data_IF_564598547513
#
_entry.id   IF_564598547513
#
_cell.length_a   1.000
_cell.length_b   1.000
_cell.length_c   1.000
_cell.angle_alpha   90.00
_cell.angle_beta   90.00
_cell.angle_gamma   90.00
#
_symmetry.space_group_name_H-M   'P 1'
#
loop_
_entity.id
_entity.type
_entity.pdbx_description
1 polymer ?
#
# COMPACT_ATOMS: atom_id res chain seq x y z
N UNK A 1 -12.88 0.64 18.07
CA UNK A 1 -11.92 0.98 17.39
C UNK A 1 -10.41 -0.09 17.36
N UNK A 2 -10.15 -0.32 16.91
CA UNK A 2 -9.15 -1.66 16.40
C UNK A 2 -8.18 -1.53 15.70
N UNK A 3 -8.03 -0.39 15.66
CA UNK A 3 -5.66 0.50 15.73
C UNK A 3 -5.66 0.13 16.97
N UNK A 4 -4.28 -0.81 17.40
CA UNK A 4 -3.26 -0.22 18.27
C UNK A 4 -2.28 0.25 18.42
N UNK A 5 -1.70 0.44 17.73
CA UNK A 5 -0.53 0.94 16.78
C UNK A 5 0.25 1.99 15.72
N UNK A 6 0.65 2.65 15.74
CA UNK A 6 0.48 3.58 14.50
C UNK A 6 1.74 4.16 14.78
N UNK A 7 2.59 3.47 13.48
CA UNK A 7 3.84 4.65 13.00
C UNK A 7 4.01 5.32 11.35
N UNK A 8 4.91 6.05 11.21
CA UNK A 8 5.18 6.52 10.28
C UNK A 8 5.65 5.53 9.34
N UNK A 9 5.33 5.83 7.93
CA UNK A 9 5.42 4.96 6.66
C UNK A 9 6.64 5.35 5.43
N UNK A 10 6.25 5.29 4.59
CA UNK A 10 7.25 6.03 3.39
C UNK A 10 8.36 6.81 3.45
N UNK A 11 9.05 7.25 2.35
CA UNK A 11 9.77 7.96 2.23
C UNK A 11 8.92 9.29 1.51
N UNK A 12 9.49 10.55 1.91
CA UNK A 12 8.78 11.81 0.81
C UNK A 12 10.40 11.87 -0.18
N UNK A 13 10.27 12.35 -1.47
CA UNK A 13 10.94 12.89 -2.00
C UNK A 13 11.58 14.60 -1.18
N UNK A 14 12.44 14.30 -1.15
CA UNK A 14 13.59 15.44 -0.48
C UNK A 14 13.95 16.61 -1.59
N UNK A 15 13.92 16.99 -2.52
CA UNK A 15 14.65 17.76 -3.29
C UNK A 15 13.84 18.94 -4.09
N UNK A 16 12.13 18.58 -4.04
CA UNK A 16 11.20 19.76 -4.20
C UNK A 16 10.52 19.28 -3.09
N UNK A 17 9.65 20.37 -3.05
CA UNK A 17 8.25 20.26 -2.32
C UNK A 17 7.31 19.51 -2.84
N UNK A 18 7.12 18.08 -2.23
CA UNK A 18 6.69 17.42 -3.07
C UNK A 18 5.64 16.01 -2.13
N UNK A 19 5.14 16.04 -2.70
CA UNK A 19 3.50 14.86 -1.74
C UNK A 19 4.01 13.73 -2.21
N UNK A 20 4.87 13.33 -3.39
CA UNK A 20 5.37 12.46 -4.18
C UNK A 20 6.42 11.13 -2.90
N UNK A 21 5.76 10.24 -3.29
CA UNK A 21 6.65 9.08 -2.48
C UNK A 21 7.76 8.60 -3.44
N UNK A 22 8.67 7.99 -2.18
CA UNK A 22 10.00 7.66 -2.96
C UNK A 22 9.88 6.42 -3.64
N UNK A 23 9.34 5.52 -2.93
CA UNK A 23 9.21 4.30 -3.23
C UNK A 23 7.59 3.71 -3.34
N UNK A 24 7.57 2.93 -4.36
CA UNK A 24 6.18 2.10 -4.69
C UNK A 24 5.18 1.58 -3.52
N UNK A 25 3.87 1.93 -3.66
CA UNK A 25 3.06 1.06 -2.39
C UNK A 25 1.70 0.68 -3.12
N UNK A 26 1.73 -0.55 -2.90
CA UNK A 26 0.23 -1.55 -3.13
C UNK A 26 -0.32 -1.66 -1.74
N UNK A 27 -1.84 -1.09 -1.93
CA UNK A 27 -2.93 -1.35 -1.10
C UNK A 27 -3.91 -1.95 -1.23
N UNK A 28 -4.61 -3.28 -0.61
CA UNK A 28 -5.99 -3.57 -0.94
C UNK A 28 -5.58 -4.38 -2.53
N UNK A 29 -4.62 -4.70 -3.04
CA UNK A 29 -4.63 -5.24 -4.68
C UNK A 29 -4.25 -3.85 -5.46
N UNK A 30 -3.78 -2.77 -5.24
CA UNK A 30 -4.15 -1.45 -5.90
C UNK A 30 -2.73 -0.71 -5.50
N UNK A 31 -2.47 -0.84 -6.70
CA UNK A 31 -0.98 0.34 -6.62
C UNK A 31 -1.13 1.39 -6.41
N UNK A 32 -0.92 1.76 -5.54
CA UNK A 32 -1.79 3.83 -5.00
C UNK A 32 -0.07 4.34 -5.27
N UNK A 33 1.09 4.08 -5.48
CA UNK A 33 2.00 4.77 -5.64
C UNK A 33 3.12 3.87 -6.32
N UNK A 34 3.27 4.55 -7.96
CA UNK A 34 4.70 3.90 -8.56
C UNK A 34 6.17 4.45 -7.86
N UNK A 35 6.52 5.20 -6.61
CA UNK A 35 7.19 5.67 -6.37
C UNK A 35 8.40 6.62 -7.91
N UNK A 36 8.61 7.65 -7.29
CA UNK A 36 9.05 8.89 -8.15
C UNK A 36 10.67 9.72 -7.74
N UNK A 37 10.94 9.10 -6.44
CA UNK A 37 12.21 10.44 -5.88
C UNK A 37 13.46 9.75 -6.74
N UNK A 38 14.29 10.25 -7.08
CA UNK A 38 15.66 10.17 -7.24
C UNK A 38 16.11 9.64 -6.11
N UNK A 39 15.77 9.02 -5.01
CA UNK A 39 16.66 8.11 -3.85
C UNK A 39 15.21 6.77 -4.05
N UNK A 40 14.84 7.02 -5.09
CA UNK A 40 13.48 5.35 -5.43
C UNK A 40 14.52 4.73 -6.14
N UNK A 41 13.50 3.86 -6.95
CA UNK A 41 13.76 2.74 -7.95
C UNK A 41 13.49 4.15 -9.26
N UNK A 42 14.46 4.42 -9.62
CA UNK A 42 14.26 5.52 -11.17
C UNK A 42 15.30 5.27 -11.90
N UNK A 43 14.95 5.50 -13.09
CA UNK A 43 16.00 5.39 -14.38
C UNK A 43 17.20 6.14 -13.93
N UNK A 44 17.40 7.78 -13.55
CA UNK A 44 18.06 8.62 -13.75
C UNK A 44 18.47 9.06 -11.96
N UNK A 45 18.87 7.98 -11.21
CA UNK A 45 18.72 8.47 -9.61
C UNK A 45 20.02 9.64 -9.53
N UNK A 46 19.91 10.87 -8.06
CA UNK A 46 20.63 11.74 -8.50
C UNK A 46 21.70 11.70 -7.87
N UNK A 47 22.46 10.68 -7.36
CA UNK A 47 23.31 10.11 -6.50
C UNK A 47 23.75 8.65 -7.09
N UNK A 48 24.79 8.21 -7.78
CA UNK A 48 24.86 6.86 -8.36
C UNK A 48 24.99 5.90 -7.31
N UNK A 49 25.35 6.02 -5.99
CA UNK A 49 24.93 5.24 -4.82
C UNK A 49 23.46 4.41 -4.87
N UNK A 50 22.16 5.42 -5.73
CA UNK A 50 20.93 4.77 -5.75
C UNK A 50 21.02 3.70 -6.63
N UNK A 51 21.69 3.73 -7.58
CA UNK A 51 21.82 2.77 -8.80
C UNK A 51 22.03 1.27 -8.13
N UNK A 52 22.91 1.13 -7.65
CA UNK A 52 23.32 -0.04 -6.86
C UNK A 52 22.36 -1.07 -5.65
N UNK A 53 20.84 0.15 -5.27
CA UNK A 53 20.76 -0.61 -4.12
C UNK A 53 19.82 -1.43 -4.13
N UNK A 54 19.70 -2.26 -3.06
CA UNK A 54 18.56 -3.74 -3.07
C UNK A 54 17.52 -3.07 -2.32
N UNK A 55 16.44 -2.76 -2.98
CA UNK A 55 15.38 -2.36 -2.36
C UNK A 55 14.53 -3.96 -1.68
N UNK A 56 13.90 -3.64 -0.62
CA UNK A 56 12.85 -4.82 -0.12
C UNK A 56 11.42 -4.38 -0.10
N UNK A 57 10.48 -5.03 -0.15
CA UNK A 57 9.10 -5.34 0.18
C UNK A 57 8.61 -5.66 1.16
N UNK A 58 8.00 -4.83 2.24
CA UNK A 58 7.08 -5.85 3.18
C UNK A 58 5.73 -5.98 2.93
N UNK A 59 5.55 -7.18 2.45
CA UNK A 59 4.25 -7.71 1.88
C UNK A 59 3.29 -8.18 3.02
N UNK A 60 2.45 -8.18 3.06
CA UNK A 60 0.99 -8.76 3.64
C UNK A 60 -0.13 -8.76 3.36
N UNK A 61 -0.85 -9.37 3.90
CA UNK A 61 -2.02 -9.82 3.55
C UNK A 61 -2.89 -10.58 5.21
N UNK A 62 -4.30 -11.01 5.19
CA UNK A 62 -4.87 -11.69 6.51
C UNK A 62 -4.25 -12.45 7.42
N UNK A 63 -3.04 -13.55 6.77
CA UNK A 63 -2.65 -15.19 6.64
C UNK A 63 -0.91 -14.69 7.13
N UNK A 64 -0.36 -13.59 6.47
CA UNK A 64 1.09 -13.61 6.59
C UNK A 64 2.21 -12.42 6.50
N UNK A 65 2.92 -12.21 7.16
CA UNK A 65 3.99 -11.13 6.74
C UNK A 65 5.03 -11.58 6.61
N UNK A 66 6.02 -11.05 5.06
CA UNK A 66 7.24 -11.18 5.02
C UNK A 66 7.64 -9.79 4.44
N UNK A 67 9.25 -10.28 4.41
CA UNK A 67 9.93 -9.18 3.85
C UNK A 67 10.72 -10.04 2.37
N UNK A 68 10.86 -9.47 1.14
CA UNK A 68 11.22 -10.26 0.24
C UNK A 68 12.03 -8.82 -0.48
N UNK A 69 12.57 -9.80 -2.06
CA UNK A 69 13.79 -8.75 -2.49
C UNK A 69 12.67 -7.81 -3.70
N UNK A 70 12.78 -6.84 -3.85
CA UNK A 70 12.05 -5.62 -4.80
C UNK A 70 12.62 -5.47 -6.04
N UNK A 71 12.22 -6.44 -7.26
CA UNK A 71 12.68 -5.95 -8.69
C UNK A 71 12.54 -4.83 -8.94
N UNK A 72 13.20 -3.61 -9.35
CA UNK A 72 12.75 -2.33 -10.04
C UNK A 72 12.09 -2.66 -11.19
N UNK A 73 13.14 -3.62 -12.27
CA UNK A 73 12.83 -3.48 -13.38
C UNK A 73 11.29 -4.46 -13.62
N UNK A 74 10.66 -5.41 -13.23
CA UNK A 74 9.83 -6.31 -13.13
C UNK A 74 8.40 -5.66 -12.33
N UNK A 75 8.81 -4.65 -11.41
CA UNK A 75 7.75 -3.89 -10.33
C UNK A 75 7.59 -5.75 -9.43
N UNK A 76 7.95 -6.49 -9.65
CA UNK A 76 7.87 -7.65 -8.62
C UNK A 76 8.37 -7.34 -7.13
N UNK A 77 7.68 -7.73 -5.98
CA UNK A 77 6.07 -8.48 -6.01
C UNK A 77 5.01 -7.68 -6.47
N UNK A 78 5.06 -6.33 -6.18
CA UNK A 78 4.04 -6.00 -6.55
C UNK A 78 3.03 -5.97 -7.52
N UNK A 79 3.78 -6.21 -8.49
CA UNK A 79 2.76 -6.94 -9.94
C UNK A 79 2.09 -7.86 -9.81
N UNK A 80 2.30 -8.51 -8.56
CA UNK A 80 2.15 -10.62 -8.37
C UNK A 80 0.40 -10.48 -8.14
N UNK A 81 -0.13 -11.00 -8.94
CA UNK A 81 -1.63 -11.03 -8.07
C UNK A 81 -2.08 -11.41 -6.67
N UNK A 82 -1.13 -12.33 -6.25
CA UNK A 82 -1.72 -12.78 -4.86
C UNK A 82 -1.14 -11.49 -4.13
N UNK A 83 -0.41 -10.53 -3.98
CA UNK A 83 0.12 -9.58 -3.61
C UNK A 83 -1.01 -8.43 -3.21
N UNK A 84 -1.17 -8.33 -2.11
CA UNK A 84 -2.05 -7.25 -1.66
C UNK A 84 -2.08 -6.01 -1.14
N UNK A 85 -0.93 -6.03 -0.47
CA UNK A 85 -0.56 -5.07 0.28
C UNK A 85 1.35 -5.28 0.59
N UNK A 86 1.97 -4.27 -0.01
CA UNK A 86 2.84 -3.97 -0.30
C UNK A 86 3.52 -2.39 0.03
N UNK A 87 4.59 -2.36 1.05
CA UNK A 87 5.56 -1.27 0.89
C UNK A 87 6.98 -1.34 0.28
N UNK A 88 7.71 -0.75 -0.49
CA UNK A 88 9.05 -0.76 -1.28
C UNK A 88 9.72 0.27 -0.24
N UNK A 89 11.19 -0.20 0.23
CA UNK A 89 11.89 0.31 1.12
C UNK A 89 12.97 -0.12 1.30
N UNK A 90 14.14 0.63 1.38
CA UNK A 90 15.80 0.15 1.65
C UNK A 90 15.25 -1.01 2.56
N UNK A 91 16.45 -2.06 2.27
CA UNK A 91 16.90 -2.57 3.04
C UNK A 91 18.64 -1.84 4.04
N UNK A 92 18.24 -2.20 5.40
CA UNK A 92 19.02 -1.48 6.20
C UNK A 92 20.70 -1.39 6.15
N UNK A 93 21.25 -1.99 5.61
CA UNK A 93 22.60 -1.82 4.94
C UNK A 93 23.05 -1.16 3.67
N UNK A 94 21.44 -0.85 3.33
CA UNK A 94 21.68 0.12 1.47
C UNK A 94 20.75 1.18 1.94
N UNK A 95 20.57 1.45 2.92
CA UNK A 95 20.11 2.57 3.48
C UNK A 95 21.26 3.95 3.52
N UNK A 96 20.30 5.42 2.63
CA UNK A 96 21.65 6.56 2.57
C UNK A 96 22.12 6.78 4.06
N UNK A 97 21.49 7.31 4.80
CA UNK A 97 22.09 7.21 6.20
C UNK A 97 23.19 6.40 6.81
N UNK A 98 23.33 5.18 6.40
CA UNK A 98 24.29 4.29 6.64
C UNK A 98 25.40 4.65 5.48
N UNK A 99 25.33 4.38 4.47
CA UNK A 99 26.34 4.68 3.42
C UNK A 99 27.10 6.20 2.90
N UNK A 100 25.43 7.11 2.75
CA UNK A 100 26.36 8.37 2.33
C UNK A 100 26.43 9.16 3.60
N UNK A 101 25.59 9.28 4.77
CA UNK A 101 25.38 9.93 6.02
C UNK A 101 26.60 9.25 6.87
N UNK A 102 27.65 8.20 7.13
CA UNK A 102 28.40 7.52 7.64
C UNK A 102 27.75 7.13 9.12
N UNK A 103 26.13 6.49 8.58
CA UNK A 103 25.93 5.88 9.69
C UNK A 103 25.99 6.70 11.18
N UNK A 104 25.61 7.62 10.95
CA UNK A 104 25.53 8.92 12.17
C UNK A 104 24.40 8.37 13.19
N UNK A 105 24.30 8.40 14.37
CA UNK A 105 23.26 8.13 15.26
C UNK A 105 22.28 9.32 15.07
N UNK A 106 20.91 8.58 15.52
CA UNK A 106 19.62 9.48 14.84
C UNK A 106 18.18 8.56 15.19
N UNK A 107 17.27 9.11 14.94
CA UNK A 107 15.82 7.76 15.09
C UNK A 107 15.69 7.44 13.61
N UNK A 108 15.53 6.24 14.15
CA UNK A 108 15.30 5.04 13.23
C UNK A 108 14.40 4.19 13.45
N UNK A 109 13.55 3.60 12.53
CA UNK A 109 12.43 2.82 12.26
C UNK A 109 13.06 1.43 11.46
N UNK A 110 13.31 0.44 12.35
CA UNK A 110 13.60 -0.92 11.99
C UNK A 110 12.77 -2.22 12.04
N UNK A 111 12.27 -2.60 11.04
CA UNK A 111 11.18 -3.81 10.98
C UNK A 111 11.79 -4.87 10.28
N UNK A 112 11.78 -5.89 10.75
CA UNK A 112 12.34 -7.50 10.39
C UNK A 112 11.09 -8.72 10.96
N UNK A 113 11.54 -9.62 10.59
CA UNK A 113 10.49 -10.96 10.78
C UNK A 113 11.15 -11.74 11.59
N UNK A 114 10.36 -12.32 12.33
CA UNK A 114 10.87 -13.13 13.81
C UNK A 114 10.12 -15.21 12.93
N UNK A 115 10.93 -15.74 12.60
CA UNK A 115 10.62 -17.01 11.92
C UNK A 115 10.39 -17.89 13.53
N UNK A 116 9.50 -17.86 13.65
CA UNK A 116 9.31 -18.90 14.92
C UNK A 116 9.77 -20.48 14.42
N UNK A 117 9.28 -20.86 13.24
CA UNK A 117 8.64 -22.28 12.68
C UNK A 117 9.50 -22.75 11.92
N UNK A 118 10.66 -22.16 11.41
CA UNK A 118 11.20 -22.29 9.61
C UNK A 118 10.22 -22.24 8.43
N UNK A 119 8.83 -21.96 9.00
CA UNK A 119 8.04 -22.19 7.90
C UNK A 119 7.91 -20.31 6.82
N UNK A 120 8.24 -20.16 6.05
CA UNK A 120 8.66 -19.10 4.69
C UNK A 120 6.92 -18.64 4.68
N UNK A 121 6.67 -17.28 6.02
CA UNK A 121 5.66 -16.50 5.72
C UNK A 121 4.74 -16.16 7.03
N UNK A 122 5.03 -17.58 7.49
CA UNK A 122 3.86 -17.33 9.14
C UNK A 122 5.09 -16.61 10.16
N UNK A 123 5.16 -15.99 10.03
CA UNK A 123 6.38 -14.92 10.65
C UNK A 123 5.65 -13.81 11.48
N UNK A 124 6.17 -13.60 12.84
CA UNK A 124 5.84 -12.26 13.59
C UNK A 124 6.49 -10.96 13.12
N UNK A 125 6.36 -10.05 12.98
CA UNK A 125 6.75 -8.73 12.50
C UNK A 125 7.30 -8.24 13.88
N UNK A 126 8.41 -7.53 14.13
CA UNK A 126 9.47 -7.10 14.85
C UNK A 126 9.60 -5.71 14.28
N UNK A 127 9.05 -4.82 15.03
CA UNK A 127 8.93 -3.18 14.95
C UNK A 127 9.91 -2.97 15.75
N UNK A 128 10.99 -1.91 15.44
CA UNK A 128 11.24 -0.95 16.88
C UNK A 128 11.94 0.57 16.14
N UNK A 129 11.59 1.33 17.31
CA UNK A 129 11.63 2.87 17.15
C UNK A 129 12.85 3.22 17.82
N UNK A 130 13.77 3.76 17.49
CA UNK A 130 15.13 3.82 18.37
C UNK A 130 15.10 5.40 18.29
N UNK A 131 14.93 5.96 19.56
CA UNK A 131 15.74 7.54 19.91
C UNK A 131 16.62 8.23 19.24
N UNK A 132 18.08 7.71 19.68
CA UNK A 132 19.05 7.43 19.00
C UNK A 132 20.41 6.68 19.13
N UNK A 133 20.36 6.18 17.86
CA UNK A 133 21.22 5.02 17.64
C UNK A 133 21.64 5.22 16.38
N UNK A 134 22.36 4.20 15.97
CA UNK A 134 23.09 4.30 14.44
C UNK A 134 22.38 2.64 13.64
N UNK A 135 22.56 3.62 12.60
CA UNK A 135 21.49 2.21 11.76
C UNK A 135 22.19 0.99 12.44
N UNK A 136 22.96 0.54 12.21
CA UNK A 136 23.88 -0.47 12.62
C UNK A 136 23.54 -1.26 14.13
N UNK A 137 23.67 -0.12 15.38
CA UNK A 137 23.12 -0.78 16.54
C UNK A 137 21.37 -0.93 16.77
N UNK A 138 20.77 -0.29 15.99
CA UNK A 138 19.78 -0.59 15.67
C UNK A 138 19.15 -1.70 15.17
N UNK A 139 20.05 -2.78 13.90
CA UNK A 139 19.65 -3.49 13.29
C UNK A 139 20.38 -4.80 14.07
N UNK A 140 21.38 -4.42 14.72
CA UNK A 140 21.93 -5.57 15.89
C UNK A 140 21.33 -5.70 16.79
N UNK A 141 19.98 -4.86 17.19
CA UNK A 141 19.59 -5.11 18.44
C UNK A 141 18.29 -5.98 18.37
N UNK A 142 17.92 -5.74 16.51
CA UNK A 142 17.09 -6.42 15.79
C UNK A 142 16.99 -8.02 16.32
N UNK A 143 18.78 -8.15 15.72
CA UNK A 143 19.66 -9.11 15.70
C UNK A 143 19.55 -10.02 17.06
N UNK A 144 19.67 -9.66 17.79
CA UNK A 144 19.47 -9.90 19.39
C UNK A 144 18.38 -10.24 19.71
N UNK A 145 17.61 -9.58 19.20
CA UNK A 145 16.12 -10.08 19.32
C UNK A 145 15.76 -11.38 18.76
N UNK A 146 15.95 -11.86 17.69
CA UNK A 146 16.13 -13.17 17.19
C UNK A 146 15.30 -12.63 15.17
N UNK A 147 15.55 -11.71 15.20
CA UNK A 147 15.53 -11.56 13.44
C UNK A 147 16.77 -12.45 12.85
N UNK A 148 16.38 -13.23 11.52
CA UNK A 148 17.09 -13.63 11.03
C UNK A 148 17.22 -13.31 9.63
N UNK A 149 16.04 -12.72 9.43
CA UNK A 149 15.68 -12.66 7.47
C UNK A 149 16.31 -10.68 7.34
N UNK A 150 15.44 -10.50 6.34
CA UNK A 150 15.79 -8.96 6.10
C UNK A 150 15.37 -8.10 6.81
N UNK A 151 16.14 -7.34 7.00
CA UNK A 151 15.68 -5.82 8.39
C UNK A 151 15.67 -4.57 6.64
N UNK A 152 14.69 -4.09 7.00
CA UNK A 152 14.00 -2.89 6.38
C UNK A 152 14.11 -1.79 6.88
N UNK A 153 14.34 -0.63 6.65
CA UNK A 153 13.91 0.67 7.48
C UNK A 153 12.61 1.59 6.62
N UNK A 154 12.02 1.95 7.44
CA UNK A 154 10.89 3.44 6.97
C UNK A 154 11.68 4.68 6.99
N UNK A 155 10.56 5.63 6.70
CA UNK A 155 11.08 7.12 6.97
C UNK A 155 11.71 7.16 8.77
N UNK A 156 12.57 8.46 8.80
CA UNK A 156 12.95 8.16 10.37
C UNK A 156 13.86 9.42 10.32
N UNK A 157 14.48 9.83 11.31
CA UNK A 157 14.89 11.44 11.83
C UNK A 157 13.67 12.22 12.63
N UNK A 158 13.10 13.37 12.13
CA UNK A 158 12.38 14.14 12.26
C UNK A 158 10.83 14.09 11.90
N UNK A 159 10.68 12.62 11.22
CA UNK A 159 10.06 12.17 10.53
C UNK A 159 9.18 11.17 11.65
N UNK A 160 9.68 10.62 12.54
CA UNK A 160 9.78 9.39 13.03
C UNK A 160 8.19 9.61 14.14
N UNK A 161 7.48 8.73 14.02
CA UNK A 161 6.08 8.62 14.81
C UNK A 161 6.16 7.22 15.66
N UNK A 162 5.38 7.28 16.74
CA UNK A 162 5.40 6.25 17.67
C UNK A 162 4.06 6.53 18.21
N UNK A 163 2.97 5.53 18.08
CA UNK A 163 1.57 5.99 19.14
C UNK A 163 1.04 4.70 19.10
N UNK A 164 0.91 4.18 20.46
CA UNK A 164 0.07 3.29 20.92
C UNK A 164 -1.27 3.86 21.74
N UNK A 165 -2.00 2.95 21.25
CA UNK A 165 -3.40 3.10 21.90
C UNK A 165 -3.47 2.89 23.70
N UNK A 166 -2.70 2.35 24.50
CA UNK A 166 -2.39 2.35 26.01
C UNK A 166 -1.60 3.28 26.51
N UNK A 167 -0.59 3.91 25.29
CA UNK A 167 0.12 4.97 25.75
C UNK A 167 0.39 6.45 25.30
N UNK A 168 -0.85 6.52 24.13
CA UNK A 168 -0.75 7.28 23.25
C UNK A 168 0.08 8.03 22.27
N UNK A 169 0.95 9.03 21.92
CA UNK A 169 2.08 9.43 21.32
C UNK A 169 3.12 8.84 22.22
N UNK A 170 3.66 8.14 21.65
CA UNK A 170 4.80 7.70 22.56
C UNK A 170 6.04 8.37 22.00
N UNK A 171 6.22 8.90 20.97
CA UNK A 171 7.13 9.70 19.80
C UNK A 171 6.15 10.38 18.72
N UNK A 172 6.44 11.87 18.83
CA UNK A 172 6.33 12.31 17.96
C UNK A 172 7.06 12.96 16.94
N UNK A 173 6.99 13.78 15.74
CA UNK A 173 7.48 14.49 14.69
C UNK A 173 8.21 15.40 15.16
N UNK A 174 9.22 15.50 14.82
CA UNK A 174 9.61 17.11 15.57
C UNK A 174 10.02 17.88 13.98
N UNK A 175 9.97 19.23 14.30
CA UNK A 175 9.53 20.23 13.12
C UNK A 175 11.05 20.26 12.34
N UNK A 176 10.56 20.70 10.93
CA UNK A 176 12.06 20.94 10.19
C UNK A 176 12.98 22.24 10.88
N UNK A 177 11.82 23.24 11.20
CA UNK A 177 12.49 24.44 11.20
C UNK A 177 11.08 25.14 12.57
N UNK A 178 11.76 25.61 13.81
CA UNK A 178 11.05 26.28 14.66
C UNK A 178 9.39 27.34 14.18
N UNK A 179 9.73 27.53 13.36
CA UNK A 179 8.44 28.38 12.90
C UNK A 179 7.62 27.72 11.86
N UNK A 180 8.08 26.27 11.34
CA UNK A 180 6.64 25.66 10.93
C UNK A 180 5.45 25.40 11.95
N UNK A 181 4.61 25.41 11.64
CA UNK A 181 3.12 25.06 12.48
C UNK A 181 3.37 23.46 13.00
N UNK A 182 3.43 23.52 14.77
CA UNK A 182 3.23 22.31 15.00
C UNK A 182 1.67 21.34 15.03
N UNK A 183 0.96 21.90 14.48
CA UNK A 183 -0.34 21.34 14.38
C UNK A 183 -0.45 20.28 13.19
N UNK A 184 0.18 20.61 11.91
CA UNK A 184 -0.01 19.62 11.06
C UNK A 184 1.84 19.64 9.96
N UNK A 185 2.16 18.34 10.62
CA UNK A 185 3.10 17.56 9.76
C UNK A 185 2.05 16.63 8.80
N UNK A 186 1.51 17.39 7.38
CA UNK A 186 0.95 16.75 6.71
C UNK A 186 2.05 15.55 6.31
N UNK A 187 2.08 14.42 7.31
CA UNK A 187 2.22 12.88 6.93
C UNK A 187 1.60 12.41 6.40
N UNK A 188 1.26 12.28 5.11
CA UNK A 188 -0.01 11.53 4.27
C UNK A 188 -0.03 10.12 4.50
N UNK A 189 1.02 9.58 5.34
CA UNK A 189 0.86 8.02 5.01
C UNK A 189 1.61 7.59 6.27
N UNK A 190 0.91 6.66 7.56
CA UNK A 190 0.74 5.90 8.25
C UNK A 190 0.96 4.20 7.93
N UNK A 191 1.87 3.41 9.16
CA UNK A 191 1.40 2.24 8.91
C UNK A 191 0.52 1.85 10.13
N UNK A 192 -0.54 1.45 10.36
CA UNK A 192 -1.59 0.97 11.41
C UNK A 192 -1.62 0.06 11.43
N UNK A 193 -1.48 -0.35 13.06
CA UNK A 193 -1.76 -2.16 13.14
C UNK A 193 -2.83 -1.96 14.10
N UNK A 194 -4.03 -2.93 13.87
CA UNK A 194 -5.40 -3.24 13.82
C UNK A 194 -5.28 -4.96 14.50
N UNK A 195 -6.09 -4.73 15.55
CA UNK A 195 -6.18 -6.17 16.28
C UNK A 195 -8.22 -6.85 14.94
N UNK A 196 -7.71 -7.48 13.92
CA UNK A 196 -8.57 -8.22 13.47
C UNK A 196 -9.91 -8.78 14.13
N UNK A 197 -11.29 -7.80 13.75
CA UNK A 197 -12.55 -8.34 14.37
C UNK A 197 -12.64 -9.07 13.71
N UNK A 198 -13.60 -10.49 14.52
CA UNK A 198 -14.37 -11.26 13.91
C UNK A 198 -15.40 -10.87 13.35
N UNK A 199 -15.97 -9.46 13.41
CA UNK A 199 -17.01 -9.06 12.52
C UNK A 199 -16.33 -9.31 11.38
N UNK A 200 -16.37 -10.12 10.68
CA UNK A 200 -16.19 -10.21 9.35
C UNK A 200 -17.41 -8.50 8.73
N UNK A 201 -16.74 -8.16 8.15
CA UNK A 201 -17.88 -6.84 6.97
C UNK A 201 -18.14 -7.80 5.78
N UNK A 202 -19.33 -7.90 5.75
CA UNK A 202 -20.50 -8.51 4.93
C UNK A 202 -19.37 -8.08 3.47
N UNK A 203 -19.20 -9.54 2.90
CA UNK A 203 -18.45 -8.66 1.62
C UNK A 203 -19.86 -8.35 0.42
N UNK A 204 -19.04 -7.18 0.09
CA UNK A 204 -19.68 -5.76 -1.14
C UNK A 204 -18.88 -5.36 -2.05
N UNK A 205 -19.84 -4.87 -2.80
CA UNK A 205 -19.34 -4.46 -4.01
C UNK A 205 -19.90 -2.78 -3.32
N UNK A 206 -19.19 -1.81 -3.59
CA UNK A 206 -19.58 -0.36 -3.66
C UNK A 206 -19.32 0.95 -5.06
N UNK A 207 -19.75 0.97 -5.80
CA UNK A 207 -20.09 1.79 -6.71
C UNK A 207 -19.27 3.35 -7.01
N UNK A 208 -18.16 3.73 -7.51
CA UNK A 208 -17.13 4.44 -7.50
C UNK A 208 -17.50 5.81 -8.35
N UNK A 209 -18.90 5.91 -9.05
CA UNK A 209 -18.99 6.87 -10.01
C UNK A 209 -19.55 8.26 -8.79
N UNK A 210 -18.94 9.06 -9.17
CA UNK A 210 -19.26 11.09 -8.52
C UNK A 210 -20.23 11.26 -9.60
N UNK A 211 -21.52 11.34 -8.82
CA UNK A 211 -22.76 12.52 -8.65
C UNK A 211 -23.64 12.79 -10.46
N UNK A 212 -23.26 11.81 -11.36
CA UNK A 212 -23.88 12.36 -12.08
C UNK A 212 -24.38 11.10 -13.17
N UNK A 213 -25.94 10.45 -13.25
CA UNK A 213 -25.75 9.44 -14.35
C UNK A 213 -25.57 9.68 -15.62
N UNK A 214 -24.39 9.30 -15.86
CA UNK A 214 -23.52 9.80 -17.26
C UNK A 214 -23.69 7.96 -17.89
N UNK A 215 -24.96 8.62 -18.93
CA UNK A 215 -25.27 7.21 -20.04
C UNK A 215 -23.81 6.83 -21.07
N UNK A 216 -23.40 6.16 -21.33
CA UNK A 216 -22.65 5.03 -22.47
C UNK A 216 -22.92 6.01 -23.71
N UNK A 217 -21.99 6.81 -24.19
CA UNK A 217 -22.26 6.56 -25.93
C UNK A 217 -21.77 5.43 -26.51
N UNK A 218 -22.79 4.93 -27.95
CA UNK A 218 -22.48 4.32 -28.01
C UNK A 218 -20.93 4.20 -28.93
N UNK A 219 -20.42 3.37 -29.01
CA UNK A 219 -18.56 3.34 -29.67
C UNK A 219 -17.65 3.81 -29.07
N UNK A 220 -18.10 4.65 -27.50
CA UNK A 220 -16.87 5.67 -27.04
C UNK A 220 -16.62 4.75 -25.81
N UNK A 221 -15.36 4.93 -25.51
CA UNK A 221 -15.13 4.39 -24.08
C UNK A 221 -15.46 4.81 -22.88
N UNK A 222 -15.68 4.15 -21.80
CA UNK A 222 -16.66 4.15 -21.02
C UNK A 222 -15.75 3.11 -19.50
N UNK A 223 -15.93 4.16 -18.14
CA UNK A 223 -15.21 3.89 -17.23
C UNK A 223 -16.19 3.31 -16.28
N UNK A 224 -16.12 2.19 -15.58
CA UNK A 224 -16.88 1.33 -14.95
C UNK A 224 -16.04 1.18 -13.79
N UNK A 225 -16.55 2.04 -12.76
CA UNK A 225 -15.35 1.90 -11.58
C UNK A 225 -16.25 1.24 -10.27
N UNK A 226 -15.38 0.62 -9.04
CA UNK A 226 -15.88 -0.10 -7.55
C UNK A 226 -14.95 -0.13 -7.16
N UNK A 227 -15.10 0.03 -5.85
CA UNK A 227 -14.46 -0.83 -4.63
C UNK A 227 -15.31 -2.09 -4.29
N UNK A 228 -14.61 -3.29 -3.34
CA UNK A 228 -15.19 -4.08 -2.95
C UNK A 228 -14.43 -4.58 -1.83
N UNK A 229 -14.62 -5.69 -0.66
CA UNK A 229 -13.80 -5.92 0.39
C UNK A 229 -14.10 -7.52 0.26
N UNK A 230 -13.60 -7.84 -0.72
CA UNK A 230 -13.17 -9.55 -0.72
C UNK A 230 -12.85 -9.60 -1.83
N UNK A 231 -11.86 -11.38 -1.61
CA UNK A 231 -10.66 -12.09 -2.46
C UNK A 231 -11.33 -12.88 -3.72
N UNK A 232 -11.90 -12.02 -4.58
CA UNK A 232 -12.34 -12.67 -5.78
C UNK A 232 -12.49 -11.39 -7.00
N UNK A 233 -12.54 -12.22 -8.67
CA UNK A 233 -12.50 -11.67 -9.53
C UNK A 233 -14.44 -11.25 -9.61
N UNK A 234 -14.48 -10.84 -10.32
CA UNK A 234 -16.16 -9.89 -10.71
C UNK A 234 -16.24 -9.98 -12.25
N UNK A 235 -17.48 -10.35 -12.37
CA UNK A 235 -17.98 -10.34 -13.70
C UNK A 235 -18.99 -8.98 -13.74
N UNK A 236 -18.97 -8.19 -15.23
CA UNK A 236 -19.85 -7.11 -15.21
C UNK A 236 -20.74 -7.58 -16.26
N UNK A 237 -21.54 -6.82 -16.14
CA UNK A 237 -23.44 -7.29 -17.24
C UNK A 237 -24.44 -6.48 -16.95
N UNK A 238 -24.67 -6.20 -18.56
CA UNK A 238 -25.78 -4.57 -18.78
C UNK A 238 -26.76 -5.24 -18.85
N UNK A 239 -28.01 -4.75 -17.89
CA UNK A 239 -29.54 -5.10 -17.88
C UNK A 239 -30.34 -4.16 -18.13
N UNK A 240 -31.43 -4.59 -18.50
CA UNK A 240 -32.47 -3.94 -18.56
C UNK A 240 -33.83 -4.28 -17.92
N UNK A 241 -34.05 -3.80 -17.23
CA UNK A 241 -34.67 -5.16 -15.55
C UNK A 241 -33.75 -6.09 -15.46
N UNK A 242 -34.84 -6.94 -15.32
CA UNK A 242 -34.34 -8.46 -15.22
C UNK A 242 -33.84 -8.81 -16.38
N UNK A 243 -33.77 -8.31 -17.80
CA UNK A 243 -33.32 -8.59 -19.37
C UNK A 243 -31.72 -8.18 -19.10
N UNK A 244 -31.06 -9.76 -19.33
CA UNK A 244 -29.50 -9.43 -19.56
C UNK A 244 -29.55 -9.01 -21.19
N UNK A 245 -29.17 -7.60 -21.18
CA UNK A 245 -28.45 -6.96 -22.48
C UNK A 245 -27.36 -7.88 -23.14
N UNK A 246 -26.41 -7.57 -22.04
CA UNK A 246 -24.95 -7.55 -22.35
C UNK A 246 -24.21 -8.44 -21.46
N UNK A 247 -23.28 -9.06 -21.79
CA UNK A 247 -22.28 -10.02 -20.78
C UNK A 247 -21.13 -9.22 -21.36
N UNK A 248 -20.55 -7.78 -20.20
CA UNK A 248 -19.12 -7.12 -21.04
C UNK A 248 -18.29 -7.81 -20.18
N UNK A 249 -18.09 -8.36 -19.63
CA UNK A 249 -16.90 -9.12 -18.77
C UNK A 249 -17.67 -10.48 -18.40
N UNK A 250 -17.66 -11.75 -18.87
CA UNK A 250 -17.81 -12.83 -17.93
C UNK A 250 -16.92 -13.15 -16.42
N UNK A 251 -15.71 -12.74 -16.34
CA UNK A 251 -14.52 -12.84 -15.59
C UNK A 251 -13.31 -11.58 -15.59
N UNK A 252 -13.34 -10.58 -14.74
CA UNK A 252 -12.28 -9.71 -14.64
C UNK A 252 -11.59 -9.59 -13.44
N UNK A 253 -10.36 -9.50 -13.00
CA UNK A 253 -10.03 -8.91 -11.93
C UNK A 253 -10.73 -8.05 -10.99
N UNK A 254 -10.67 -7.61 -10.20
CA UNK A 254 -11.29 -7.13 -9.04
C UNK A 254 -9.91 -5.82 -8.61
N UNK A 255 -10.14 -5.28 -10.01
CA UNK A 255 -9.03 -3.82 -9.35
C UNK A 255 -9.34 -2.89 -9.44
N UNK A 256 -11.00 -2.62 -9.40
CA UNK A 256 -11.78 -1.22 -9.15
C UNK A 256 -12.18 -0.46 -10.60
N UNK A 257 -11.30 -1.38 -11.59
CA UNK A 257 -11.63 -0.24 -12.81
C UNK A 257 -12.03 -1.08 -14.21
N UNK A 258 -12.74 -0.81 -15.00
CA UNK A 258 -12.98 -1.46 -16.26
C UNK A 258 -13.20 -0.93 -16.97
N UNK A 259 -12.30 -0.89 -18.62
CA UNK A 259 -13.19 0.31 -19.71
C UNK A 259 -13.78 -0.84 -20.24
N UNK A 260 -15.12 -0.20 -21.11
CA UNK A 260 -16.28 -0.84 -21.41
C UNK A 260 -16.00 0.35 -22.73
N UNK A 261 -16.42 -0.71 -24.12
CA UNK A 261 -17.07 0.05 -25.64
C UNK A 261 -18.25 -0.36 -25.96
N UNK A 262 -19.20 0.23 -25.67
CA UNK A 262 -20.54 -0.64 -26.03
C UNK A 262 -21.00 -0.58 -27.31
N UNK A 263 -20.94 -1.48 -28.29
CA UNK A 263 -21.36 -1.26 -29.44
C UNK A 263 -22.79 -1.33 -29.49
N UNK A 264 -23.64 -1.01 -28.20
CA UNK A 264 -24.71 -0.79 -28.21
C UNK A 264 -25.90 0.29 -28.21
N UNK A 265 -27.09 0.84 -28.42
CA UNK A 265 -27.47 2.17 -28.01
C UNK A 265 -27.76 1.98 -26.34
N UNK A 266 -26.97 2.61 -25.48
CA UNK A 266 -27.65 1.97 -23.69
C UNK A 266 -28.09 3.10 -23.73
N UNK A 267 -29.37 3.13 -22.99
CA UNK A 267 -30.50 3.57 -22.48
C UNK A 267 -30.89 3.69 -21.18
N UNK A 268 -31.27 4.96 -20.74
CA UNK A 268 -31.92 5.51 -19.66
C UNK A 268 -32.55 4.60 -18.54
N UNK A 269 -32.48 4.49 -17.39
CA UNK A 269 -33.03 2.91 -16.79
C UNK A 269 -31.93 2.07 -17.01
N UNK A 270 -31.49 1.38 -17.66
CA UNK A 270 -30.14 0.26 -18.04
C UNK A 270 -29.31 0.47 -16.43
N UNK A 271 -29.04 -0.26 -16.25
CA UNK A 271 -27.69 -0.96 -15.01
C UNK A 271 -27.22 -1.83 -15.28
N UNK A 272 -25.71 -1.15 -14.95
CA UNK A 272 -24.69 -2.13 -15.36
C UNK A 272 -24.30 -2.65 -13.70
N UNK A 273 -24.79 -4.59 -13.62
CA UNK A 273 -24.34 -5.50 -12.60
C UNK A 273 -22.96 -5.65 -12.44
N UNK A 274 -21.76 -5.10 -10.72
CA UNK A 274 -20.60 -6.04 -10.76
C UNK A 274 -21.18 -7.11 -10.09
N UNK A 275 -20.94 -8.20 -10.06
CA UNK A 275 -20.58 -9.59 -9.23
C UNK A 275 -19.67 -9.94 -9.05
N UNK A 276 -19.24 -10.59 -7.68
CA UNK A 276 -18.23 -11.36 -7.41
C UNK A 276 -18.41 -12.42 -7.86
N UNK A 277 -17.42 -13.10 -8.50
CA UNK A 277 -17.20 -14.40 -9.47
C UNK A 277 -17.40 -15.80 -8.31
N UNK A 278 -17.12 -15.70 -7.46
CA UNK A 278 -17.13 -17.03 -6.20
C UNK A 278 -18.81 -16.66 -5.87
N UNK A 279 -19.29 -15.73 -5.65
CA UNK A 279 -20.43 -15.75 -5.01
C UNK A 279 -21.50 -14.64 -5.52
N UNK A 280 -22.44 -14.60 -6.29
CA UNK A 280 -23.26 -13.96 -6.98
C UNK A 280 -24.34 -12.62 -6.23
N UNK A 281 -24.35 -13.63 -5.70
CA UNK A 281 -24.98 -12.71 -4.54
C UNK A 281 -24.79 -11.18 -3.63
N UNK A 282 -23.39 -11.68 -4.46
CA UNK A 282 -22.46 -10.11 -3.98
C UNK A 282 -22.12 -9.17 -4.91
N UNK A 283 -23.09 -8.18 -4.86
CA UNK A 283 -23.00 -7.21 -5.96
C UNK A 283 -23.60 -6.26 -6.09
N UNK A 284 -23.46 -5.21 -7.07
CA UNK A 284 -23.37 -3.93 -6.87
C UNK A 284 -23.74 -3.53 -7.91
N UNK A 285 -25.00 -2.62 -7.91
CA UNK A 285 -26.00 -1.97 -9.42
C UNK A 285 -25.58 -0.64 -9.40
N UNK A 286 -25.20 -0.17 -10.66
CA UNK A 286 -24.66 1.22 -11.41
C UNK A 286 -26.20 1.56 -11.94
N UNK A 287 -26.90 2.53 -11.61
CA UNK A 287 -27.81 2.91 -12.35
C UNK A 287 -27.32 4.25 -13.84
N UNK A 288 -27.74 3.73 -14.83
CA UNK A 288 -27.25 4.64 -16.07
C UNK A 288 -28.27 5.74 -16.67
#
# INVERSE_FOLDING_TARGET
>A
NNVFSIINCSFFEQYESSTQLSFPIKLNGVVISGGNSPYGPIKEPKDKYYSNIRLKALVWDNKQAYITDYNQVSGAPLNQNGVKNAIVTYRYSDHPAKVLAQNQANKYQVIGTLNKDSVKGDELLLIMTVNKATLDEAADLLRKLGVKGDIITVDGGRSTYLFNSQNGNIIVPQLSKPQENPAFRNLPHYLGFRKTTKNQVAPKISIGQLTAKVLPTKDQPYLILWQDNFDSDVSIKLYDGNKLIQNISSRTASDGVYEWIPHISVKEGYFIRISSWKDRNIFGDLQL
#
